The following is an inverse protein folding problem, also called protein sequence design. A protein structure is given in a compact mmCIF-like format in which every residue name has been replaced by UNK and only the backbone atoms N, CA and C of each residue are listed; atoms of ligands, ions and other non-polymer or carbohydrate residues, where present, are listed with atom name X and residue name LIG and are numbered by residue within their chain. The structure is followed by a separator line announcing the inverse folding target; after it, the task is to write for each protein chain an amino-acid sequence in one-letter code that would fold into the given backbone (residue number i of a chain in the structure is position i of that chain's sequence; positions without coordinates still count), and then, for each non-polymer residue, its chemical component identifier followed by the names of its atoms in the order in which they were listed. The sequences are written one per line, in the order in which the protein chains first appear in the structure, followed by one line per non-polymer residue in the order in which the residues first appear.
data_IF_917389437799
#
_entry.id   IF_917389437799
#
_cell.length_a   1.000
_cell.length_b   1.000
_cell.length_c   1.000
_cell.angle_alpha   90.00
_cell.angle_beta   90.00
_cell.angle_gamma   90.00
#
_symmetry.space_group_name_H-M   'P 1'
#
loop_
_entity.id
_entity.type
_entity.pdbx_description
1 polymer ?
#
# COMPACT_ATOMS: atom_id res chain seq x y z
N UNK A 1 6.90 -4.55 22.64
CA UNK A 1 8.44 -3.60 21.41
C UNK A 1 8.26 -4.69 20.13
N UNK A 2 8.73 -6.06 20.80
CA UNK A 2 8.81 -7.50 19.59
C UNK A 2 7.84 -7.38 19.16
N UNK A 3 6.50 -7.91 19.65
CA UNK A 3 5.47 -8.72 19.55
C UNK A 3 4.21 -7.86 18.56
N UNK A 4 4.58 -6.76 18.81
CA UNK A 4 3.35 -5.81 18.13
C UNK A 4 4.09 -5.97 16.98
N UNK A 5 5.09 -5.98 16.39
CA UNK A 5 5.64 -6.16 15.21
C UNK A 5 5.66 -7.58 14.46
N UNK A 6 5.71 -8.83 15.32
CA UNK A 6 5.78 -9.95 15.23
C UNK A 6 3.98 -10.23 14.36
N UNK A 7 3.42 -8.90 14.98
CA UNK A 7 1.58 -9.35 14.77
C UNK A 7 1.45 -8.79 13.55
N UNK A 8 2.06 -7.59 13.17
CA UNK A 8 2.06 -6.59 11.93
C UNK A 8 2.60 -7.48 11.11
N UNK A 9 3.46 -8.17 10.47
CA UNK A 9 4.05 -9.17 10.20
C UNK A 9 3.42 -10.17 9.59
N UNK A 10 2.42 -10.78 10.38
CA UNK A 10 1.51 -12.18 9.93
C UNK A 10 0.33 -10.95 9.80
N UNK A 11 -0.43 -10.00 9.86
CA UNK A 11 -1.29 -9.19 9.42
C UNK A 11 -0.54 -8.56 7.80
N UNK A 12 0.37 -8.75 7.73
CA UNK A 12 1.00 -7.91 6.23
C UNK A 12 1.29 -9.24 5.19
N UNK A 13 1.40 -10.53 6.38
CA UNK A 13 1.28 -11.49 5.28
C UNK A 13 0.11 -12.10 4.81
N UNK A 14 -1.25 -11.38 5.58
CA UNK A 14 -2.38 -12.12 5.18
C UNK A 14 -2.90 -10.82 4.70
N UNK A 15 -2.39 -9.60 4.12
CA UNK A 15 -2.75 -8.75 3.43
C UNK A 15 -2.05 -8.86 1.82
N UNK A 16 -0.93 -9.17 1.84
CA UNK A 16 -0.30 -9.90 0.79
C UNK A 16 -1.16 -11.38 -0.30
N UNK A 17 -1.53 -11.77 0.54
CA UNK A 17 -2.51 -13.48 -0.03
C UNK A 17 -3.53 -12.89 -0.50
N UNK A 18 -4.65 -12.00 0.01
CA UNK A 18 -5.61 -10.85 -0.01
C UNK A 18 -5.74 -10.33 -1.39
N UNK A 19 -4.28 -9.01 -1.56
CA UNK A 19 -4.51 -8.61 -2.45
C UNK A 19 -3.73 -9.43 -4.08
N UNK A 20 -3.12 -10.42 -3.33
CA UNK A 20 -2.79 -11.59 -4.91
C UNK A 20 -3.71 -11.75 -5.59
N UNK A 21 -4.53 -12.60 -4.06
CA UNK A 21 -5.98 -12.88 -4.73
C UNK A 21 -7.03 -11.87 -5.65
N UNK A 22 -7.19 -10.87 -4.83
CA UNK A 22 -8.10 -9.40 -5.49
C UNK A 22 -7.31 -9.11 -6.88
N UNK A 23 -6.13 -9.06 -7.07
CA UNK A 23 -5.71 -8.76 -8.60
C UNK A 23 -6.02 -10.27 -9.76
N UNK A 24 -5.96 -11.16 -9.05
CA UNK A 24 -6.78 -12.47 -9.89
C UNK A 24 -8.60 -12.25 -9.90
N UNK A 25 -9.35 -12.02 -9.17
CA UNK A 25 -10.73 -11.50 -8.95
C UNK A 25 -11.09 -10.58 -10.11
N UNK A 26 -10.13 -9.43 -9.85
CA UNK A 26 -10.58 -8.34 -10.63
C UNK A 26 -10.01 -9.24 -12.72
N UNK A 27 -9.26 -9.40 -12.56
CA UNK A 27 -8.54 -10.27 -14.28
C UNK A 27 -9.97 -11.07 -14.49
N UNK A 28 -10.22 -11.84 -13.54
CA UNK A 28 -11.83 -12.94 -13.71
C UNK A 28 -13.01 -12.61 -13.68
N UNK A 29 -12.61 -10.64 -13.69
CA UNK A 29 -14.14 -9.98 -13.62
C UNK A 29 -15.25 -10.25 -12.60
N UNK A 30 -14.67 -11.06 -11.41
CA UNK A 30 -15.36 -11.81 -10.23
C UNK A 30 -15.88 -10.52 -9.37
N UNK A 31 -16.73 -9.41 -9.86
CA UNK A 31 -17.09 -8.72 -8.76
C UNK A 31 -17.46 -9.06 -7.90
N UNK A 32 -18.59 -9.84 -7.44
CA UNK A 32 -18.70 -10.37 -5.72
C UNK A 32 -17.75 -10.61 -4.71
N UNK A 33 -16.75 -11.61 -5.21
CA UNK A 33 -15.55 -11.81 -4.53
C UNK A 33 -14.73 -11.18 -4.09
N UNK A 34 -14.41 -10.03 -5.97
CA UNK A 34 -13.46 -9.03 -5.50
C UNK A 34 -14.10 -8.08 -4.09
N UNK A 35 -15.09 -7.76 -4.41
CA UNK A 35 -15.74 -6.27 -3.37
C UNK A 35 -15.53 -7.36 -1.74
N UNK A 36 -15.97 -8.55 -1.88
CA UNK A 36 -15.21 -9.51 -0.35
C UNK A 36 -13.97 -9.58 0.16
N UNK A 37 -13.18 -9.71 -1.13
CA UNK A 37 -12.01 -9.69 -0.50
C UNK A 37 -11.19 -8.06 -0.06
N UNK A 38 -12.14 -7.11 -0.86
CA UNK A 38 -11.59 -5.63 -0.59
C UNK A 38 -12.13 -5.13 0.72
N UNK A 39 -13.32 -6.26 1.34
CA UNK A 39 -13.81 -5.72 2.78
C UNK A 39 -13.11 -6.54 3.46
N UNK A 40 -12.25 -7.77 3.40
CA UNK A 40 -11.59 -8.17 4.58
C UNK A 40 -10.19 -7.74 4.56
N UNK A 41 -9.44 -7.09 3.16
CA UNK A 41 -8.50 -6.15 3.52
C UNK A 41 -8.79 -4.87 4.32
N UNK A 42 -9.63 -4.32 3.97
CA UNK A 42 -10.32 -3.12 4.83
C UNK A 42 -10.55 -2.95 6.30
N UNK A 43 -11.15 -4.39 6.32
CA UNK A 43 -10.79 -4.49 8.23
C UNK A 43 -9.67 -5.21 8.20
N UNK A 44 -9.01 -6.03 7.87
CA UNK A 44 -7.15 -5.93 8.53
C UNK A 44 -6.88 -4.48 8.79
N UNK A 45 -6.89 -3.48 7.80
CA UNK A 45 -6.29 -2.61 7.67
C UNK A 45 -6.37 -1.57 8.63
N UNK A 46 -8.12 -1.52 9.32
CA UNK A 46 -8.43 -1.22 10.67
C UNK A 46 -7.70 -1.59 12.03
N UNK A 47 -7.56 -2.73 11.66
CA UNK A 47 -6.82 -3.63 13.05
C UNK A 47 -5.10 -2.93 13.12
N UNK A 48 -4.83 -2.75 11.95
CA UNK A 48 -2.99 -2.41 11.82
C UNK A 48 -3.22 -1.06 12.20
N UNK A 49 -4.44 -0.17 11.98
CA UNK A 49 -4.04 1.30 12.88
C UNK A 49 -4.71 1.02 14.35
N UNK A 50 -5.47 0.13 14.49
CA UNK A 50 -6.06 0.15 16.23
C UNK A 50 -5.05 -0.28 16.92
N UNK A 51 -4.15 -1.14 16.80
CA UNK A 51 -2.97 -1.93 16.94
C UNK A 51 -1.70 -0.58 17.25
N UNK A 52 -1.68 0.45 16.73
CA UNK A 52 -0.89 0.97 16.80
C UNK A 52 -1.12 1.58 18.42
N UNK A 53 -2.06 1.68 19.03
CA UNK A 53 -2.41 2.14 20.21
C UNK A 53 -1.89 1.75 21.37
N UNK A 54 -1.40 0.24 21.12
CA UNK A 54 -0.92 -0.53 22.09
C UNK A 54 0.35 -0.14 22.26
N UNK A 55 1.02 0.24 21.01
CA UNK A 55 2.49 0.84 21.03
C UNK A 55 2.77 2.28 21.46
N UNK A 56 1.77 3.03 21.96
CA UNK A 56 1.67 4.59 22.16
C UNK A 56 1.75 4.86 23.57
N UNK A 57 1.09 3.49 23.91
CA UNK A 57 1.46 2.99 25.91
C UNK A 57 2.95 3.03 26.24
N UNK A 58 3.92 2.93 24.92
CA UNK A 58 5.37 3.16 25.54
C UNK A 58 6.09 4.18 25.76
N UNK A 59 6.12 5.05 26.76
CA UNK A 59 6.81 6.08 26.71
C UNK A 59 8.13 6.04 25.96
N UNK A 60 8.62 7.56 25.93
CA UNK A 60 9.84 7.78 25.32
C UNK A 60 11.07 7.60 26.44
N UNK A 61 11.11 7.68 27.66
CA UNK A 61 11.82 6.98 28.45
C UNK A 61 11.69 5.12 28.65
N UNK A 62 10.48 4.48 28.76
CA UNK A 62 10.81 3.47 28.44
C UNK A 62 11.73 3.17 27.05
N UNK A 63 11.27 3.70 25.98
CA UNK A 63 11.73 3.36 24.87
C UNK A 63 12.66 3.44 24.57
N UNK A 64 13.78 4.49 25.23
CA UNK A 64 15.23 4.72 25.47
C UNK A 64 16.01 4.10 25.78
N UNK A 65 15.31 3.20 26.91
CA UNK A 65 16.25 2.25 27.87
C UNK A 65 16.68 0.75 26.78
N UNK A 66 16.04 0.48 25.70
CA UNK A 66 16.03 -0.67 25.09
C UNK A 66 16.93 0.19 23.57
N UNK A 67 16.66 1.40 23.41
CA UNK A 67 16.45 1.47 21.49
C UNK A 67 18.25 1.07 21.35
N UNK A 68 19.33 1.52 21.78
CA UNK A 68 20.36 1.08 22.03
C UNK A 68 20.54 -0.47 21.37
N UNK A 69 19.65 -0.97 21.98
CA UNK A 69 20.02 -2.67 21.66
C UNK A 69 19.51 -2.90 20.38
N UNK A 70 18.75 -2.20 19.73
CA UNK A 70 17.82 -2.48 18.23
C UNK A 70 19.35 -2.66 17.23
N UNK A 71 20.30 -1.89 17.24
CA UNK A 71 21.51 -1.75 16.27
C UNK A 71 20.59 -1.10 15.13
N UNK A 72 21.41 -2.01 13.98
CA UNK A 72 20.55 -1.42 12.73
C UNK A 72 19.12 -2.33 12.15
N UNK A 73 18.49 -2.48 13.39
CA UNK A 73 16.79 -2.98 13.35
C UNK A 73 16.28 -1.77 12.40
N UNK A 74 15.55 -2.15 11.40
CA UNK A 74 14.64 -1.25 10.93
C UNK A 74 13.14 -1.60 10.20
N UNK A 75 12.17 -0.81 10.16
CA UNK A 75 11.21 -0.94 9.39
C UNK A 75 11.47 -0.75 7.61
N UNK A 76 12.35 -0.39 7.42
CA UNK A 76 12.87 -0.98 6.09
C UNK A 76 13.13 -1.97 5.47
N UNK A 77 13.74 -2.99 6.38
CA UNK A 77 14.29 -4.32 6.26
C UNK A 77 12.77 -5.24 6.43
N UNK A 78 11.68 -4.50 6.32
CA UNK A 78 10.44 -5.27 6.00
C UNK A 78 10.09 -5.63 4.67
N UNK A 79 10.36 -7.04 4.27
CA UNK A 79 10.32 -7.45 2.65
C UNK A 79 9.11 -7.35 2.14
N UNK A 80 7.91 -7.82 3.04
CA UNK A 80 6.39 -8.13 3.20
C UNK A 80 5.70 -6.41 2.85
N UNK A 81 6.24 -5.44 3.85
CA UNK A 81 5.61 -4.07 3.73
C UNK A 81 6.00 -3.63 2.62
N UNK A 82 7.57 -3.80 2.08
CA UNK A 82 7.89 -3.47 0.93
C UNK A 82 7.23 -3.79 -0.31
N UNK A 83 6.62 -5.22 -0.27
CA UNK A 83 5.79 -6.12 -1.51
C UNK A 83 4.24 -5.57 -1.15
N UNK A 84 3.91 -4.89 -0.23
CA UNK A 84 2.37 -4.36 -0.57
C UNK A 84 2.57 -2.98 -0.70
N UNK A 85 4.11 -2.19 -0.52
CA UNK A 85 3.77 -0.29 -1.02
C UNK A 85 4.27 -1.10 -2.83
N UNK A 86 4.96 -2.06 -3.59
CA UNK A 86 4.64 -2.70 -4.77
C UNK A 86 3.88 -2.49 -5.38
N UNK A 87 2.69 -3.79 -4.59
CA UNK A 87 1.32 -4.19 -5.44
C UNK A 87 0.34 -3.02 -4.88
N UNK A 88 0.50 -1.99 -4.23
CA UNK A 88 -0.41 -0.89 -4.59
C UNK A 88 0.05 0.36 -5.07
N UNK A 89 1.54 0.08 -6.39
CA UNK A 89 2.14 1.03 -6.94
C UNK A 89 2.87 1.85 -6.71
N UNK A 90 3.35 2.09 -5.06
CA UNK A 90 5.18 2.50 -5.23
C UNK A 90 6.29 1.78 -5.51
N UNK A 91 6.22 2.24 -7.13
CA UNK A 91 6.98 1.46 -8.35
C UNK A 91 8.71 2.21 -8.31
N UNK A 92 9.02 3.80 -7.86
CA UNK A 92 9.52 4.98 -8.03
C UNK A 92 10.92 4.52 -7.29
N UNK A 93 11.25 3.12 -6.50
CA UNK A 93 12.42 2.72 -5.75
C UNK A 93 12.56 1.27 -5.58
N UNK A 94 13.06 0.83 -5.92
CA UNK A 94 13.32 -0.64 -6.09
C UNK A 94 14.19 -1.12 -4.73
N UNK A 95 14.98 -0.08 -4.23
CA UNK A 95 15.89 -0.16 -2.85
C UNK A 95 16.20 -1.64 -2.42
N UNK A 96 16.58 -2.77 -3.57
CA UNK A 96 16.84 -3.93 -3.13
C UNK A 96 17.81 -4.20 -2.55
N UNK A 97 19.17 -3.29 -2.37
CA UNK A 97 20.52 -3.57 -1.41
C UNK A 97 20.51 -3.55 -0.17
N UNK A 98 19.00 -3.35 0.55
CA UNK A 98 18.56 -3.37 1.75
C UNK A 98 18.28 -4.91 2.12
N UNK A 99 18.27 -6.06 0.73
CA UNK A 99 18.10 -7.43 1.16
C UNK A 99 19.79 -7.86 1.29
N UNK A 100 19.95 -8.75 1.59
CA UNK A 100 21.25 -9.70 1.37
C UNK A 100 20.89 -10.15 0.24
N UNK A 101 22.12 -10.09 -0.43
CA UNK A 101 22.12 -10.87 -1.76
C UNK A 101 21.72 -12.30 -2.20
N UNK A 102 21.04 -12.73 -3.49
CA UNK A 102 20.81 -14.10 -3.01
C UNK A 102 19.64 -14.54 -2.15
N UNK A 103 19.43 -13.93 -1.05
CA UNK A 103 18.01 -14.12 0.15
C UNK A 103 16.79 -14.30 -0.85
N UNK A 104 15.80 -15.32 -0.03
CA UNK A 104 14.90 -15.19 -0.79
C UNK A 104 13.82 -13.87 -0.65
N UNK A 105 14.26 -13.32 0.09
CA UNK A 105 13.47 -11.98 0.72
C UNK A 105 14.11 -10.92 -0.42
N UNK A 106 14.93 -10.84 -0.68
CA UNK A 106 15.54 -10.32 -2.01
C UNK A 106 14.39 -10.56 -3.32
N UNK A 107 14.48 -11.78 -3.71
CA UNK A 107 14.16 -12.68 -4.49
C UNK A 107 12.52 -12.40 -4.57
N UNK A 108 12.38 -12.41 -3.89
CA UNK A 108 10.54 -11.76 -3.99
C UNK A 108 10.34 -10.76 -4.20
N UNK A 109 11.07 -9.49 -3.44
CA UNK A 109 10.79 -8.18 -3.59
C UNK A 109 10.99 -7.58 -5.26
N UNK A 110 12.19 -8.38 -5.52
CA UNK A 110 12.75 -8.12 -6.69
C UNK A 110 11.22 -8.76 -7.81
N UNK A 111 10.54 -9.62 -7.67
CA UNK A 111 9.99 -10.29 -7.99
C UNK A 111 8.92 -9.51 -8.24
N UNK A 112 8.10 -9.05 -7.37
CA UNK A 112 6.95 -8.26 -6.79
C UNK A 112 7.19 -7.28 -7.46
N UNK A 113 8.39 -6.30 -7.30
CA UNK A 113 8.87 -5.11 -8.21
C UNK A 113 8.57 -5.50 -9.52
N UNK A 114 8.56 -6.10 -10.42
CA UNK A 114 8.13 -6.20 -11.64
C UNK A 114 6.68 -6.89 -12.25
N UNK A 115 5.92 -7.24 -11.13
CA UNK A 115 4.73 -7.90 -11.34
C UNK A 115 3.62 -6.40 -11.49
N UNK A 116 2.53 -7.08 -11.95
CA UNK A 116 1.29 -5.92 -12.64
C UNK A 116 1.07 -5.40 -10.77
N UNK A 117 0.22 -4.07 -10.54
CA UNK A 117 -0.38 -3.52 -9.22
C UNK A 117 -1.31 -3.76 -9.39
N UNK A 118 -2.50 -3.97 -8.30
CA UNK A 118 -4.00 -3.58 -7.95
C UNK A 118 -4.08 -2.76 -8.91
N UNK A 119 -3.88 -1.46 -9.05
CA UNK A 119 -4.31 -0.61 -10.12
C UNK A 119 -4.42 -1.12 -11.74
N UNK A 120 -3.18 -1.80 -11.67
CA UNK A 120 -3.18 -2.19 -13.83
C UNK A 120 -4.36 -3.93 -13.50
N UNK A 121 -4.68 -4.43 -12.78
CA UNK A 121 -5.70 -5.20 -12.45
C UNK A 121 -7.34 -4.81 -12.89
N UNK A 122 -7.05 -3.52 -11.98
CA UNK A 122 -8.19 -2.49 -11.88
C UNK A 122 -8.66 -2.18 -13.29
N UNK A 123 -7.04 -1.62 -14.36
CA UNK A 123 -7.66 -1.09 -15.85
C UNK A 123 -7.97 -2.70 -16.80
N UNK A 124 -7.33 -3.45 -16.31
CA UNK A 124 -7.92 -4.82 -16.81
C UNK A 124 -9.29 -4.87 -16.77
N UNK A 125 -9.75 -4.86 -15.97
CA UNK A 125 -11.43 -5.01 -14.92
C UNK A 125 -12.37 -4.28 -15.87
N UNK A 126 -12.48 -2.83 -15.76
CA UNK A 126 -12.57 -1.50 -16.50
C UNK A 126 -12.55 -2.21 -18.06
N UNK A 127 -12.00 -2.61 -18.83
CA UNK A 127 -11.62 -3.24 -20.42
C UNK A 127 -12.22 -4.22 -20.45
N UNK A 128 -12.49 -4.87 -19.69
CA UNK A 128 -13.24 -6.36 -19.51
C UNK A 128 -15.12 -6.05 -19.39
N UNK A 129 -14.88 -4.84 -18.85
CA UNK A 129 -16.63 -4.06 -18.57
C UNK A 129 -16.76 -3.12 -19.66
N UNK A 130 -16.20 -3.49 -20.52
CA UNK A 130 -16.30 -2.39 -21.62
C UNK A 130 -15.60 -1.21 -22.14
N UNK A 131 -15.24 -0.68 -21.17
CA UNK A 131 -14.73 0.86 -21.16
C UNK A 131 -13.53 0.89 -21.91
N UNK A 132 -13.43 2.24 -22.90
CA UNK A 132 -11.72 1.84 -23.35
C UNK A 132 -10.67 2.34 -23.00
N UNK A 133 -10.20 1.53 -22.12
CA UNK A 133 -8.98 2.05 -21.31
C UNK A 133 -7.73 1.15 -22.32
N UNK A 134 -6.84 2.45 -22.58
CA UNK A 134 -5.81 2.63 -23.21
C UNK A 134 -5.01 1.35 -23.70
N UNK A 135 -4.79 0.71 -24.87
CA UNK A 135 -3.76 -0.40 -24.51
C UNK A 135 -2.38 -0.09 -24.04
N UNK A 136 -1.71 1.23 -24.23
CA UNK A 136 -0.53 1.33 -23.62
C UNK A 136 -0.86 1.37 -22.03
N UNK A 137 -1.88 1.41 -21.36
CA UNK A 137 -1.90 1.40 -20.14
C UNK A 137 -1.74 -0.12 -19.50
N UNK A 138 -2.46 -0.99 -20.34
CA UNK A 138 -2.76 -1.86 -20.07
C UNK A 138 -1.56 -3.19 -20.31
N UNK A 139 -0.70 -2.38 -21.20
CA UNK A 139 0.83 -3.59 -21.27
C UNK A 139 2.00 -2.26 -20.57
N UNK A 140 1.72 -1.41 -19.78
CA UNK A 140 2.50 -0.89 -19.54
C UNK A 140 4.12 -1.63 -18.84
N UNK A 141 5.13 -0.60 -18.57
CA UNK A 141 6.57 -1.10 -18.13
C UNK A 141 5.96 -1.05 -16.09
N UNK A 142 5.54 -2.26 -15.77
CA UNK A 142 5.30 -2.13 -14.68
C UNK A 142 6.09 -1.69 -13.16
N UNK A 143 7.45 -1.95 -13.86
CA UNK A 143 8.41 -1.70 -12.34
C UNK A 143 8.27 0.19 -12.92
N UNK A 144 7.59 0.53 -13.55
CA UNK A 144 7.87 2.43 -13.24
C UNK A 144 6.62 2.73 -12.50
N UNK A 145 6.32 4.09 -11.91
CA UNK A 145 5.37 4.75 -11.25
C UNK A 145 4.40 5.03 -12.45
N UNK A 146 2.85 5.16 -11.94
CA UNK A 146 1.75 5.03 -12.85
C UNK A 146 1.80 6.31 -12.92
N UNK A 147 1.42 6.81 -14.19
CA UNK A 147 1.31 8.61 -13.95
C UNK A 147 0.20 8.38 -14.47
N UNK A 148 -1.19 9.25 -13.76
CA UNK A 148 -2.32 9.84 -13.82
C UNK A 148 -2.87 10.29 -15.59
N UNK A 149 -4.11 9.87 -15.48
CA UNK A 149 -4.29 10.04 -17.04
C UNK A 149 -5.87 9.94 -17.15
N UNK A 150 -6.38 10.97 -18.05
CA UNK A 150 -7.13 12.32 -18.27
C UNK A 150 -8.35 11.29 -19.07
N UNK A 151 -7.45 10.57 -19.97
CA UNK A 151 -8.47 9.08 -20.39
C UNK A 151 -9.52 8.19 -19.73
N UNK A 152 -8.33 8.01 -18.53
CA UNK A 152 -8.69 6.90 -17.40
C UNK A 152 -9.82 7.82 -16.77
N UNK A 153 -9.64 9.22 -16.36
CA UNK A 153 -10.36 9.71 -15.66
C UNK A 153 -11.67 9.86 -16.06
N UNK A 154 -12.12 10.16 -17.30
CA UNK A 154 -13.05 10.39 -18.33
C UNK A 154 -13.81 9.16 -18.03
N UNK A 155 -13.32 7.65 -18.73
CA UNK A 155 -13.69 6.33 -18.14
C UNK A 155 -14.31 6.56 -16.80
N UNK A 156 -13.25 6.54 -16.02
CA UNK A 156 -13.84 6.68 -14.45
C UNK A 156 -14.81 7.41 -13.83
N UNK A 157 -15.67 8.78 -14.56
CA UNK A 157 -16.63 9.50 -14.57
C UNK A 157 -18.04 8.75 -14.91
N UNK A 158 -17.57 8.20 -16.43
CA UNK A 158 -18.34 7.74 -16.62
C UNK A 158 -19.16 6.30 -16.16
N UNK A 159 -17.69 5.58 -15.72
CA UNK A 159 -18.43 4.24 -14.52
C UNK A 159 -19.16 4.82 -13.59
N UNK A 160 -19.04 6.19 -12.84
CA UNK A 160 -19.92 6.44 -11.47
C UNK A 160 -21.04 6.51 -11.77
N UNK A 161 -20.99 7.39 -13.27
CA UNK A 161 -22.93 7.83 -13.46
C UNK A 161 -23.58 6.78 -14.05
N UNK A 162 -22.95 5.85 -14.24
CA UNK A 162 -23.56 4.62 -15.26
C UNK A 162 -23.70 3.35 -14.90
N UNK A 163 -22.80 2.79 -14.14
CA UNK A 163 -22.16 1.22 -13.65
C UNK A 163 -22.37 1.24 -12.00
N UNK A 164 -23.17 1.60 -11.14
CA UNK A 164 -23.02 1.23 -9.56
C UNK A 164 -22.10 -0.10 -9.45
N UNK A 165 -22.28 -1.16 -9.94
CA UNK A 165 -21.80 -2.53 -9.48
C UNK A 165 -20.43 -1.65 -9.63
N UNK A 166 -19.78 -1.42 -11.01
CA UNK A 166 -18.02 -0.97 -10.98
C UNK A 166 -17.67 -0.11 -10.39
N UNK A 167 -18.10 0.95 -9.93
CA UNK A 167 -18.23 2.12 -9.13
C UNK A 167 -17.94 1.71 -7.68
N UNK A 168 -18.86 0.81 -7.24
CA UNK A 168 -18.64 0.24 -5.85
C UNK A 168 -17.16 -0.44 -5.67
N UNK A 169 -16.64 -1.33 -6.83
CA UNK A 169 -15.16 -1.29 -6.74
C UNK A 169 -13.76 -0.06 -6.84
N UNK A 170 -14.59 0.71 -7.23
CA UNK A 170 -13.55 1.86 -7.86
C UNK A 170 -13.70 2.71 -6.26
N UNK A 171 -14.98 2.58 -5.96
CA UNK A 171 -15.09 3.13 -3.90
C UNK A 171 -13.94 2.52 -3.02
N UNK A 172 -13.95 1.16 -2.90
CA UNK A 172 -13.52 -0.04 -2.06
C UNK A 172 -11.68 0.39 -2.45
N UNK A 173 -11.34 0.61 -3.51
CA UNK A 173 -9.90 1.07 -4.27
C UNK A 173 -9.53 2.39 -3.08
N UNK A 174 -10.39 3.26 -3.23
CA UNK A 174 -10.48 4.75 -2.23
C UNK A 174 -9.95 3.95 -1.14
N UNK A 175 -11.22 3.51 -0.42
CA UNK A 175 -11.25 2.99 1.18
C UNK A 175 -9.51 2.40 1.30
N UNK A 176 -9.02 1.84 0.14
CA UNK A 176 -8.05 1.26 0.58
C UNK A 176 -6.62 1.93 0.34
N UNK A 177 -7.18 2.72 -0.35
CA UNK A 177 -5.82 4.01 -0.16
C UNK A 177 -5.85 4.93 1.27
N UNK A 178 -6.80 5.27 1.01
CA UNK A 178 -7.42 5.72 2.77
C UNK A 178 -7.02 5.89 3.70
N UNK A 179 -7.06 3.82 3.78
CA UNK A 179 -6.65 2.96 5.03
C UNK A 179 -5.39 2.98 5.67
N UNK A 180 -4.72 3.08 4.00
CA UNK A 180 -3.13 2.64 3.98
C UNK A 180 -2.55 4.23 4.45
N UNK A 181 -3.08 5.06 3.96
CA UNK A 181 -2.76 6.19 4.53
C UNK A 181 -2.99 6.73 5.71
N UNK A 182 -3.74 6.23 6.58
CA UNK A 182 -4.31 6.41 7.36
C UNK A 182 -3.28 5.57 8.64
N UNK A 183 -2.78 4.49 8.38
CA UNK A 183 -2.45 3.61 8.77
C UNK A 183 -0.27 4.89 9.19
N UNK A 184 -0.23 4.84 7.96
CA UNK A 184 1.19 5.70 7.61
C UNK A 184 1.29 6.62 8.29
N UNK A 185 -0.02 7.59 8.27
CA UNK A 185 0.05 9.19 9.35
C UNK A 185 0.07 8.49 10.69
N UNK A 186 -0.37 7.51 10.98
CA UNK A 186 -0.80 7.00 12.55
C UNK A 186 0.63 6.40 13.06
N UNK A 187 1.42 6.29 12.00
CA UNK A 187 2.71 5.55 12.22
C UNK A 187 3.79 6.39 12.64
N UNK A 188 3.62 7.51 11.48
CA UNK A 188 4.60 8.88 11.69
C UNK A 188 4.14 9.50 13.07
N UNK A 189 3.14 9.47 13.66
CA UNK A 189 2.76 10.33 14.73
C UNK A 189 3.25 9.83 16.15
N UNK A 190 3.38 8.17 16.17
CA UNK A 190 3.72 7.32 17.04
C UNK A 190 5.10 7.50 16.97
N UNK A 191 5.34 7.88 15.59
CA UNK A 191 7.43 7.56 16.24
C UNK A 191 7.55 8.98 16.15
N UNK A 192 6.89 10.38 16.12
CA UNK A 192 7.27 11.38 16.48
C UNK A 192 7.24 11.41 18.15
N UNK A 193 5.53 10.81 18.81
CA UNK A 193 5.97 10.94 20.09
C UNK A 193 6.86 10.05 20.55
N UNK A 194 7.81 9.18 20.51
CA UNK A 194 8.43 8.52 20.73
C UNK A 194 9.92 9.03 20.64
N UNK A 195 10.29 9.23 19.66
CA UNK A 195 11.84 9.71 19.06
C UNK A 195 11.78 11.35 19.45
N UNK A 196 10.62 11.82 18.36
CA UNK A 196 10.66 13.33 18.40
C UNK A 196 11.33 13.62 16.92
N UNK A 197 12.29 14.42 16.63
CA UNK A 197 13.26 14.77 15.55
C UNK A 197 14.64 13.75 15.42
N UNK A 198 14.99 12.87 16.29
CA UNK A 198 15.82 11.78 16.59
C UNK A 198 15.74 10.99 14.80
N UNK A 199 17.21 11.00 14.43
CA UNK A 199 17.19 9.83 13.31
C UNK A 199 16.52 8.68 13.33
N UNK A 200 16.19 7.81 12.47
CA UNK A 200 15.86 6.18 12.87
C UNK A 200 16.95 5.49 12.91
N UNK A 201 16.79 4.22 13.41
CA UNK A 201 17.62 3.41 13.60
C UNK A 201 18.47 2.97 11.85
N UNK A 202 17.62 2.71 11.12
CA UNK A 202 17.89 2.58 9.79
C UNK A 202 18.92 3.57 8.75
N UNK A 203 19.34 4.78 9.33
CA UNK A 203 19.64 5.67 8.72
C UNK A 203 19.01 6.77 8.15
N UNK A 204 17.97 6.82 8.19
CA UNK A 204 16.80 8.27 7.66
C UNK A 204 16.69 9.06 8.83
N UNK A 205 16.10 10.32 8.45
CA UNK A 205 15.99 11.70 9.50
C UNK A 205 14.95 11.35 10.06
N UNK A 206 14.13 10.09 10.57
CA UNK A 206 13.24 8.97 11.33
C UNK A 206 12.14 10.32 11.01
N UNK A 207 11.44 10.54 11.61
CA UNK A 207 9.85 11.53 11.49
C UNK A 207 9.82 12.16 9.90
N UNK A 208 10.74 12.93 9.87
CA UNK A 208 10.94 13.58 8.46
C UNK A 208 10.35 12.93 7.34
N UNK A 209 11.46 11.90 7.26
CA UNK A 209 11.85 10.77 6.24
C UNK A 209 10.22 10.45 5.90
N UNK A 210 9.49 10.03 6.91
CA UNK A 210 8.33 9.23 7.12
C UNK A 210 7.32 9.96 6.47
N UNK A 211 7.00 11.30 7.18
CA UNK A 211 6.00 12.41 6.48
C UNK A 211 6.23 12.54 4.72
N UNK A 212 7.67 12.43 4.18
CA UNK A 212 7.59 12.48 2.74
C UNK A 212 6.98 11.49 2.06
N UNK A 213 6.06 10.30 2.62
CA UNK A 213 5.11 9.33 2.23
C UNK A 213 4.13 9.38 2.27
N UNK A 214 3.55 10.30 2.99
CA UNK A 214 2.13 10.70 2.91
C UNK A 214 1.38 11.47 2.07
N UNK A 215 2.12 11.93 0.82
CA UNK A 215 1.26 12.55 0.06
C UNK A 215 1.00 12.46 -1.71
N UNK A 216 1.34 11.13 -1.85
CA UNK A 216 1.14 10.35 -2.78
C UNK A 216 -0.17 9.37 -2.72
N UNK A 217 -0.66 9.23 -3.50
CA UNK A 217 -1.91 8.59 -3.07
C UNK A 217 -1.89 7.20 -4.19
N UNK A 218 -1.87 6.19 -3.86
CA UNK A 218 -1.73 4.62 -4.95
C UNK A 218 -2.87 4.84 -6.07
N UNK A 219 -3.95 4.98 -6.35
CA UNK A 219 -4.79 5.09 -6.89
C UNK A 219 -4.83 6.66 -7.55
N UNK A 220 -4.15 7.78 -8.18
CA UNK A 220 -4.45 8.97 -8.37
C UNK A 220 -5.34 9.65 -9.34
N UNK A 221 -6.14 8.80 -9.92
CA UNK A 221 -7.35 9.02 -11.19
C UNK A 221 -8.16 8.98 -10.19
N UNK A 222 -8.36 8.04 -8.91
CA UNK A 222 -9.89 7.74 -8.51
C UNK A 222 -9.98 9.44 -7.37
N UNK A 223 -9.16 9.52 -7.08
CA UNK A 223 -8.96 11.01 -6.02
C UNK A 223 -9.33 12.21 -6.90
N UNK A 224 -8.52 12.28 -8.58
CA UNK A 224 -8.75 13.29 -9.43
C UNK A 224 -10.19 13.83 -9.77
N UNK A 225 -10.67 12.99 -10.40
CA UNK A 225 -12.02 12.73 -10.70
C UNK A 225 -12.99 13.27 -9.53
N UNK A 226 -12.39 13.49 -8.41
CA UNK A 226 -14.23 14.10 -7.15
C UNK A 226 -14.33 15.01 -7.52
N UNK A 227 -13.60 16.19 -8.04
CA UNK A 227 -14.24 17.68 -8.75
C UNK A 227 -15.12 17.49 -9.98
N UNK A 228 -15.01 16.47 -10.51
CA UNK A 228 -16.06 16.02 -11.65
C UNK A 228 -16.78 15.51 -11.87
N UNK A 229 -17.12 14.59 -10.83
CA UNK A 229 -18.71 13.47 -10.86
C UNK A 229 -20.04 14.68 -10.36
#
# INVERSE_FOLDING_TARGET
FVIIHQVYELWFKEVLHELDYLQELLRANDTPLAAATLKRILTILKTLVAQIDVLETITPLNFLAFRARLESGSGFQSHQFREIEFILGKKGRPSFERYPEGSENRKRVERRFNQPTVWDAFLQYLATNKYPVPKALLQRDFSQLYEPSSEVQRILVEVYKKNPTVAQIAERLVDLDEGFMEWRYRHVKMVQRTIGTKPGTGGSSGAEYLMTTLNQPAFPDLWAIRAEL
#
